data_IF_403870513093
#
_entry.id   IF_403870513093
#
_cell.length_a   1.000
_cell.length_b   1.000
_cell.length_c   1.000
_cell.angle_alpha   90.00
_cell.angle_beta   90.00
_cell.angle_gamma   90.00
#
_symmetry.space_group_name_H-M   'P 1'
#
loop_
_entity.id
_entity.type
_entity.pdbx_description
1 polymer ?
#
# COMPACT_ATOMS: atom_id res chain seq x y z
N UNK A 1 -0.66 25.53 23.72
CA UNK A 1 0.38 25.37 22.49
C UNK A 1 0.58 23.79 23.52
N UNK A 2 0.14 22.76 22.18
CA UNK A 2 0.35 21.59 22.31
C UNK A 2 -0.25 20.67 20.92
N UNK A 3 0.06 21.14 20.00
CA UNK A 3 0.02 20.41 18.60
C UNK A 3 0.99 20.00 18.19
N UNK A 4 1.78 19.33 18.43
CA UNK A 4 2.86 18.90 17.70
C UNK A 4 3.15 17.51 18.51
N UNK A 5 2.27 16.41 19.02
CA UNK A 5 2.34 15.23 19.01
C UNK A 5 1.37 13.81 18.78
N UNK A 6 0.99 14.36 17.30
CA UNK A 6 -0.25 13.51 16.64
C UNK A 6 0.61 13.11 15.37
N UNK A 7 1.77 13.34 15.17
CA UNK A 7 2.25 12.98 14.14
C UNK A 7 3.43 12.28 14.45
N UNK A 8 3.42 10.56 14.80
CA UNK A 8 4.49 10.03 15.06
C UNK A 8 4.76 9.68 13.71
N UNK A 9 6.22 10.87 13.71
CA UNK A 9 6.87 10.76 12.41
C UNK A 9 7.09 9.24 11.82
N UNK A 10 6.86 9.29 10.76
CA UNK A 10 7.10 7.92 9.44
C UNK A 10 8.22 7.47 9.75
N UNK A 11 9.40 7.82 10.07
CA UNK A 11 10.52 7.53 10.35
C UNK A 11 10.56 6.93 11.15
N UNK A 12 9.91 7.36 12.05
CA UNK A 12 10.30 6.54 13.74
C UNK A 12 9.54 5.31 13.78
N UNK A 13 8.18 5.73 13.08
CA UNK A 13 7.86 4.60 12.61
C UNK A 13 8.29 3.71 11.84
N UNK A 14 9.37 3.90 10.33
CA UNK A 14 9.94 2.99 9.91
C UNK A 14 11.24 2.43 10.53
N UNK A 15 12.18 3.36 11.67
CA UNK A 15 12.88 2.73 11.92
C UNK A 15 12.93 2.11 13.04
N UNK A 16 11.47 2.23 13.68
CA UNK A 16 10.89 0.44 14.97
C UNK A 16 10.40 -0.35 14.39
N UNK A 17 10.10 -0.27 12.90
CA UNK A 17 9.76 -1.77 12.54
C UNK A 17 9.90 -2.40 12.19
N UNK A 18 11.38 -2.85 12.24
CA UNK A 18 12.15 -3.67 11.68
C UNK A 18 11.60 -5.28 12.54
N UNK A 19 10.94 -5.29 13.60
CA UNK A 19 10.82 -6.46 14.38
C UNK A 19 10.21 -7.50 13.16
N UNK A 20 9.07 -7.40 13.26
CA UNK A 20 8.41 -8.70 11.78
C UNK A 20 9.40 -9.14 10.66
N UNK A 21 10.08 -7.89 10.33
CA UNK A 21 11.20 -8.34 9.22
C UNK A 21 12.28 -8.83 9.61
N UNK A 22 13.14 -8.23 10.72
CA UNK A 22 14.18 -8.98 11.28
C UNK A 22 13.78 -10.07 11.91
N UNK A 23 12.26 -10.88 12.26
CA UNK A 23 12.34 -12.21 12.39
C UNK A 23 12.29 -13.00 11.27
N UNK A 24 12.24 -12.65 9.98
CA UNK A 24 12.39 -13.19 8.81
C UNK A 24 10.28 -13.76 8.27
N UNK A 25 9.67 -12.93 9.32
CA UNK A 25 8.18 -13.76 9.47
C UNK A 25 7.34 -13.20 8.06
N UNK A 26 8.01 -11.97 7.48
CA UNK A 26 7.50 -11.65 6.30
C UNK A 26 8.59 -10.39 5.59
N UNK A 27 8.54 -10.59 4.16
CA UNK A 27 9.46 -10.11 3.46
C UNK A 27 9.31 -8.52 3.52
N UNK A 28 10.83 -7.61 3.30
CA UNK A 28 10.68 -6.26 3.30
C UNK A 28 9.67 -5.58 2.38
N UNK A 29 9.41 -5.77 1.52
CA UNK A 29 8.38 -5.61 0.44
C UNK A 29 6.81 -5.77 1.33
N UNK A 30 6.70 -7.02 1.49
CA UNK A 30 5.35 -6.85 1.87
C UNK A 30 5.43 -5.92 3.14
N UNK A 31 6.22 -6.24 4.62
CA UNK A 31 5.96 -4.95 5.09
C UNK A 31 5.81 -3.50 5.00
N UNK A 32 6.29 -2.86 4.10
CA UNK A 32 6.53 -2.06 3.58
C UNK A 32 4.72 -1.18 3.07
N UNK A 33 4.33 -2.69 2.12
CA UNK A 33 2.83 -2.67 1.89
C UNK A 33 2.04 -2.18 3.00
N UNK A 34 2.18 -3.11 4.21
CA UNK A 34 1.24 -2.78 5.34
C UNK A 34 1.55 -1.76 6.01
N UNK A 35 2.52 -1.02 6.23
CA UNK A 35 3.04 0.15 6.41
C UNK A 35 1.90 1.35 6.13
N UNK A 36 2.05 1.27 4.72
CA UNK A 36 1.53 2.48 3.20
C UNK A 36 -0.33 1.75 3.96
N UNK A 37 -1.03 0.87 3.98
CA UNK A 37 -2.26 0.51 4.46
C UNK A 37 -2.28 1.00 5.59
N UNK A 38 -1.43 1.07 6.95
CA UNK A 38 -1.65 1.76 8.35
C UNK A 38 -1.84 3.23 8.12
N UNK A 39 -0.62 3.41 7.32
CA UNK A 39 -0.72 5.35 7.21
C UNK A 39 -1.52 5.60 6.30
N UNK A 40 -2.06 5.41 5.55
CA UNK A 40 -3.15 5.64 4.55
C UNK A 40 -4.62 5.89 5.33
N UNK A 41 -4.85 4.62 5.76
CA UNK A 41 -6.08 4.17 6.69
C UNK A 41 -5.97 5.64 7.98
N UNK A 42 -4.89 5.85 8.52
CA UNK A 42 -4.34 6.83 9.36
C UNK A 42 -4.92 8.32 8.95
N UNK A 43 -4.45 8.57 7.56
CA UNK A 43 -4.77 10.01 7.29
C UNK A 43 -6.41 10.19 6.91
N UNK A 44 -6.96 8.87 6.16
CA UNK A 44 -8.19 8.52 6.14
C UNK A 44 -8.91 9.24 7.52
N UNK A 45 -8.89 8.31 8.70
CA UNK A 45 -9.63 8.91 10.00
C UNK A 45 -9.35 10.02 10.50
N UNK A 46 -8.09 10.48 9.91
CA UNK A 46 -7.48 12.44 10.70
C UNK A 46 -8.13 13.20 9.63
N UNK A 47 -8.21 12.55 8.24
CA UNK A 47 -8.91 13.96 7.59
C UNK A 47 -10.53 14.10 7.91
N UNK A 48 -11.11 12.43 7.50
CA UNK A 48 -12.43 13.01 8.08
C UNK A 48 -12.75 13.58 9.65
N UNK A 49 -12.06 13.42 10.57
CA UNK A 49 -12.47 13.77 11.59
C UNK A 49 -12.07 15.54 12.18
N UNK A 50 -10.82 15.92 11.16
CA UNK A 50 -10.55 17.38 11.30
C UNK A 50 -11.46 18.17 9.77
N UNK A 51 -11.31 17.80 8.66
CA UNK A 51 -11.83 18.35 7.73
C UNK A 51 -13.14 18.21 6.84
N UNK A 52 -13.49 17.00 6.98
CA UNK A 52 -15.37 16.23 6.37
C UNK A 52 -14.36 16.36 4.65
N UNK A 53 -13.56 16.25 4.25
CA UNK A 53 -12.72 15.89 2.84
C UNK A 53 -13.39 14.36 2.21
N UNK A 54 -13.46 14.12 1.03
CA UNK A 54 -14.01 12.88 0.75
C UNK A 54 -11.86 12.43 0.52
N UNK A 55 -12.38 11.36 1.01
CA UNK A 55 -10.69 10.50 1.35
C UNK A 55 -9.91 10.13 -0.41
N UNK A 56 -10.39 10.66 -1.22
CA UNK A 56 -9.89 10.20 -2.78
C UNK A 56 -8.48 9.76 -2.72
N UNK A 57 -7.83 10.80 -2.34
CA UNK A 57 -6.27 11.20 -2.85
C UNK A 57 -5.45 10.17 -2.24
N UNK A 58 -5.80 9.33 -0.90
CA UNK A 58 -5.17 8.67 0.31
C UNK A 58 -5.79 6.70 -0.89
N UNK A 59 -6.97 6.71 -1.00
CA UNK A 59 -7.40 5.82 -1.82
C UNK A 59 -6.79 5.54 -2.98
N UNK A 60 -6.61 6.70 -3.66
CA UNK A 60 -5.70 6.27 -5.17
C UNK A 60 -4.25 5.93 -4.94
N UNK A 61 -3.38 7.10 -4.14
CA UNK A 61 -2.36 6.56 -3.83
C UNK A 61 -1.96 4.86 -3.57
N UNK A 62 -2.97 4.68 -2.38
CA UNK A 62 -3.06 3.11 -2.14
C UNK A 62 -2.92 2.18 -3.37
N UNK A 63 -3.94 2.74 -4.18
CA UNK A 63 -4.56 2.01 -5.50
C UNK A 63 -3.09 1.75 -6.37
N UNK A 64 -2.73 2.92 -6.47
CA UNK A 64 -1.58 3.64 -7.76
C UNK A 64 -0.16 2.28 -6.85
N UNK A 65 -0.04 2.70 -5.51
CA UNK A 65 1.27 1.55 -5.64
C UNK A 65 0.95 -0.06 -5.45
N UNK A 66 -0.26 -0.15 -4.95
CA UNK A 66 -0.87 -1.47 -5.25
C UNK A 66 -0.63 -2.29 -6.93
N UNK A 67 -1.51 -1.69 -7.48
CA UNK A 67 -1.12 -1.71 -8.88
C UNK A 67 0.37 -1.69 -9.41
N UNK A 68 1.09 -1.16 -9.04
CA UNK A 68 2.68 -0.67 -9.09
C UNK A 68 3.93 -2.25 -8.40
N UNK A 69 3.32 -3.20 -7.83
CA UNK A 69 4.04 -4.01 -6.85
C UNK A 69 3.99 -5.68 -7.76
N UNK A 70 4.08 -6.34 -7.60
CA UNK A 70 4.34 -7.98 -7.97
C UNK A 70 3.03 -8.94 -6.65
N UNK A 71 3.72 -8.08 -5.54
CA UNK A 71 3.26 -8.99 -4.73
C UNK A 71 1.98 -9.29 -4.42
N UNK A 72 1.54 -10.61 -4.16
CA UNK A 72 -0.21 -11.28 -3.54
C UNK A 72 -1.05 -10.70 -2.71
N UNK A 73 -2.12 -10.13 -2.86
CA UNK A 73 -2.67 -9.79 -2.01
C UNK A 73 -2.66 -9.62 -0.14
N UNK A 74 -2.75 -8.59 0.53
CA UNK A 74 -2.43 -9.17 2.32
C UNK A 74 -3.94 -9.80 2.27
N UNK A 75 -3.42 -10.30 3.50
CA UNK A 75 -4.17 -11.62 4.14
C UNK A 75 -4.67 -10.70 5.45
N UNK A 76 -5.78 -10.53 6.04
CA UNK A 76 -5.98 -10.26 7.37
C UNK A 76 -5.18 -11.12 8.39
N UNK A 77 -4.43 -11.74 8.35
CA UNK A 77 -3.65 -12.44 9.56
C UNK A 77 -2.69 -12.06 9.20
N UNK A 78 -2.08 -11.61 8.14
CA UNK A 78 -0.72 -10.69 7.68
C UNK A 78 -0.42 -9.07 7.94
N UNK A 79 -1.70 -9.01 8.08
CA UNK A 79 -2.28 -7.72 8.53
C UNK A 79 -2.12 -7.65 10.25
N UNK A 80 -2.91 -7.95 11.00
CA UNK A 80 -2.83 -8.61 12.37
C UNK A 80 -1.33 -8.60 12.66
N UNK A 81 -0.83 -9.55 12.24
CA UNK A 81 0.69 -10.00 13.21
C UNK A 81 1.67 -8.72 13.15
N UNK A 82 1.63 -7.76 12.36
CA UNK A 82 2.30 -6.74 11.80
C UNK A 82 1.68 -5.63 12.68
N UNK A 83 0.47 -5.44 12.56
CA UNK A 83 -0.33 -4.34 13.54
C UNK A 83 -0.60 -4.97 15.03
N UNK A 84 -0.27 -5.94 15.71
CA UNK A 84 -0.22 -6.84 16.69
C UNK A 84 1.36 -6.10 17.05
N UNK A 85 1.90 -6.37 16.22
CA UNK A 85 3.89 -6.02 16.52
C UNK A 85 4.43 -4.49 16.47
N UNK A 86 3.53 -3.50 16.00
CA UNK A 86 3.39 -2.58 15.69
C UNK A 86 2.97 -1.47 17.46
N UNK A 87 1.56 -2.38 17.70
CA UNK A 87 1.02 -2.38 18.98
C UNK A 87 1.56 -2.47 20.34
N UNK A 88 2.52 -3.43 20.22
CA UNK A 88 3.03 -3.93 21.12
C UNK A 88 4.75 -2.71 21.36
N UNK A 89 5.01 -2.27 20.50
CA UNK A 89 6.12 -1.22 20.04
C UNK A 89 6.43 -0.01 20.65
N UNK A 90 4.74 0.10 20.16
CA UNK A 90 4.14 1.73 20.77
C UNK A 90 3.68 1.63 22.08
N UNK A 91 3.21 3.03 23.04
CA UNK A 91 2.48 3.27 23.46
C UNK A 91 0.72 2.96 22.96
N UNK A 92 0.21 2.30 24.13
CA UNK A 92 -1.79 1.72 23.70
C UNK A 92 -2.04 2.98 23.37
N UNK A 93 -2.18 4.49 23.30
CA UNK A 93 -2.95 5.61 22.89
C UNK A 93 -2.84 5.68 21.45
N UNK A 94 -1.54 5.09 20.70
CA UNK A 94 -1.34 5.52 19.63
C UNK A 94 -1.88 4.39 18.74
N UNK A 95 -2.98 3.12 18.93
CA UNK A 95 -3.63 2.06 18.29
C UNK A 95 -4.85 1.72 18.37
N UNK A 96 -5.88 2.56 18.66
CA UNK A 96 -7.45 2.58 18.74
C UNK A 96 -8.02 1.83 18.22
N UNK A 97 -7.64 1.87 16.74
CA UNK A 97 -7.76 1.03 15.30
C UNK A 97 -8.37 -0.14 15.41
N UNK A 98 -9.53 -0.56 14.55
CA UNK A 98 -9.87 -2.19 14.76
C UNK A 98 -9.42 -2.74 13.59
N UNK A 99 -8.56 -3.22 13.08
CA UNK A 99 -7.84 -3.68 12.69
C UNK A 99 -8.58 -4.89 10.97
N UNK A 100 -9.70 -5.12 11.77
CA UNK A 100 -11.27 -5.10 10.62
C UNK A 100 -11.49 -4.04 9.91
N UNK A 101 -11.60 -3.09 10.23
CA UNK A 101 -11.64 -2.05 9.30
C UNK A 101 -10.65 -1.34 8.56
N UNK A 102 -9.58 -1.24 9.14
CA UNK A 102 -8.19 -1.37 8.26
C UNK A 102 -7.87 -2.21 7.31
N UNK A 103 -8.96 -3.81 7.42
CA UNK A 103 -8.67 -4.20 6.77
C UNK A 103 -10.10 -4.54 5.62
N UNK A 104 -10.73 -4.17 5.99
CA UNK A 104 -11.87 -3.47 4.78
C UNK A 104 -11.79 -2.15 3.84
N UNK A 105 -11.30 -1.49 5.06
CA UNK A 105 -10.84 0.00 4.04
C UNK A 105 -9.68 -0.71 2.87
N UNK A 106 -8.90 -1.22 3.34
CA UNK A 106 -7.58 -1.73 2.12
C UNK A 106 -8.37 -2.46 1.34
N UNK A 107 -9.25 -3.38 1.69
CA UNK A 107 -10.20 -4.43 0.53
C UNK A 107 -10.54 -3.40 -0.28
N UNK A 108 -11.29 -2.99 0.20
CA UNK A 108 -12.49 -1.83 -0.31
C UNK A 108 -11.59 -0.87 -1.09
N UNK A 109 -10.24 -0.47 -0.98
CA UNK A 109 -9.88 0.95 -2.33
C UNK A 109 -8.75 -0.41 -3.42
N UNK A 110 -8.66 -1.78 -2.69
CA UNK A 110 -7.56 -2.23 -3.72
C UNK A 110 -8.43 -3.09 -4.79
N UNK A 111 -9.25 -3.99 -4.10
CA UNK A 111 -10.24 -4.84 -4.63
C UNK A 111 -11.62 -4.20 -5.12
N UNK A 112 -11.84 -4.05 -6.33
CA UNK A 112 -12.75 -3.61 -6.93
C UNK A 112 -13.16 -4.50 -7.95
N UNK A 113 -12.51 -6.12 -8.07
CA UNK A 113 -12.68 -6.99 -9.15
C UNK A 113 -11.56 -8.70 -8.40
N UNK A 114 -11.35 -8.29 -7.22
CA UNK A 114 -10.73 -9.82 -6.34
C UNK A 114 -10.59 -10.12 -5.28
N UNK A 115 -11.41 -10.84 -5.47
CA UNK A 115 -11.88 -11.74 -3.57
C UNK A 115 -11.10 -12.70 -3.42
N UNK A 116 -10.34 -13.27 -3.92
CA UNK A 116 -9.05 -14.26 -3.01
C UNK A 116 -8.03 -13.67 -3.31
N UNK A 117 -7.34 -14.25 -2.25
CA UNK A 117 -5.79 -14.51 -2.46
C UNK A 117 -4.70 -15.20 -3.06
N UNK A 118 -5.45 -14.94 -4.61
CA UNK A 118 -4.51 -15.80 -5.08
C UNK A 118 -3.31 -14.56 -5.73
N UNK A 119 -2.37 -15.64 -6.41
CA UNK A 119 -1.37 -15.16 -6.97
C UNK A 119 -1.58 -13.86 -8.42
N UNK A 120 -1.03 -12.96 -8.39
CA UNK A 120 -1.26 -11.81 -9.12
C UNK A 120 -1.37 -12.04 -10.57
N UNK A 121 -2.18 -11.95 -11.65
CA UNK A 121 -2.60 -12.32 -12.77
C UNK A 121 -1.53 -12.41 -13.61
N UNK A 122 -1.18 -13.33 -14.28
CA UNK A 122 -0.34 -13.64 -15.57
C UNK A 122 0.10 -11.71 -16.59
N UNK A 123 -1.65 -11.34 -16.37
CA UNK A 123 -1.49 -10.21 -17.15
C UNK A 123 -0.90 -8.78 -16.00
N UNK A 124 -0.65 -9.30 -14.89
CA UNK A 124 -0.09 -8.18 -13.83
C UNK A 124 1.37 -8.28 -13.63
N UNK A 125 1.83 -9.89 -14.04
CA UNK A 125 3.23 -10.29 -13.63
C UNK A 125 4.00 -9.59 -14.67
N UNK A 126 2.97 -9.11 -16.20
CA UNK A 126 3.49 -8.97 -17.65
C UNK A 126 3.84 -7.75 -17.43
N UNK A 127 2.80 -6.80 -16.85
CA UNK A 127 2.99 -5.57 -16.40
C UNK A 127 4.00 -5.02 -15.69
N UNK A 128 4.51 -5.41 -14.30
CA UNK A 128 5.16 -5.35 -13.60
C UNK A 128 7.11 -5.85 -14.41
N UNK A 129 7.03 -6.84 -15.14
CA UNK A 129 8.15 -7.05 -15.78
C UNK A 129 8.68 -6.07 -17.11
N UNK A 130 7.89 -5.31 -17.84
CA UNK A 130 7.69 -4.47 -18.64
C UNK A 130 7.54 -3.44 -17.81
N UNK A 131 7.45 -2.77 -17.02
CA UNK A 131 7.66 -1.42 -16.50
C UNK A 131 8.92 -1.57 -16.14
N UNK A 132 9.49 -2.54 -15.08
CA UNK A 132 10.99 -2.64 -14.63
C UNK A 132 11.88 -2.76 -15.58
N UNK A 133 11.44 -3.20 -16.85
CA UNK A 133 12.54 -3.52 -17.61
C UNK A 133 12.71 -1.76 -18.15
N UNK A 134 11.27 -1.02 -18.89
CA UNK A 134 11.52 -0.11 -18.69
C UNK A 134 11.94 1.23 -17.82
N UNK A 135 11.70 0.92 -16.98
CA UNK A 135 12.79 1.32 -15.73
C UNK A 135 13.82 1.64 -15.58
N UNK A 136 14.57 0.27 -15.66
CA UNK A 136 15.76 0.37 -15.94
C UNK A 136 16.87 0.57 -16.92
N UNK A 137 16.06 0.99 -17.91
CA UNK A 137 16.69 2.24 -19.17
C UNK A 137 15.82 3.34 -19.20
N UNK A 138 15.01 3.68 -18.12
CA UNK A 138 15.01 5.44 -18.00
C UNK A 138 13.41 5.98 -19.00
N UNK A 139 13.13 4.86 -19.37
CA UNK A 139 12.03 4.67 -20.23
C UNK A 139 10.52 4.93 -20.01
N UNK A 140 10.21 4.86 -18.56
CA UNK A 140 9.42 5.67 -17.86
C UNK A 140 9.03 7.14 -17.80
N UNK A 141 8.08 7.38 -17.91
CA UNK A 141 6.77 6.74 -18.50
C UNK A 141 6.86 7.27 -20.38
N UNK A 142 7.62 7.81 -20.53
CA UNK A 142 7.53 8.29 -22.37
C UNK A 142 7.62 7.11 -22.83
N UNK A 143 8.69 6.17 -22.98
CA UNK A 143 8.97 4.88 -23.78
C UNK A 143 7.32 3.58 -23.75
N UNK A 144 7.00 4.33 -23.07
CA UNK A 144 5.43 3.38 -23.06
C UNK A 144 4.82 3.59 -24.58
N UNK A 145 5.04 4.96 -25.15
CA UNK A 145 4.17 5.17 -26.06
C UNK A 145 4.68 4.71 -27.28
N UNK A 146 6.02 4.49 -27.43
CA UNK A 146 7.15 3.60 -27.92
C UNK A 146 6.79 2.33 -28.72
N UNK A 147 6.36 1.73 -27.54
CA UNK A 147 6.06 0.47 -27.53
C UNK A 147 5.10 0.15 -28.64
N UNK A 148 5.16 -1.46 -29.61
CA UNK A 148 4.55 -1.44 -30.77
C UNK A 148 3.18 -2.34 -30.37
N UNK A 149 2.67 -1.97 -29.78
CA UNK A 149 1.67 -2.83 -29.18
C UNK A 149 0.03 -1.83 -29.01
N UNK A 150 -0.86 -2.31 -29.21
CA UNK A 150 -2.28 -2.18 -29.22
C UNK A 150 -2.29 -0.88 -27.57
N UNK A 151 -3.66 0.17 -28.17
CA UNK A 151 -3.51 1.03 -26.92
C UNK A 151 -4.12 0.54 -26.03
N UNK A 152 -5.01 -0.02 -25.70
CA UNK A 152 -5.40 -1.11 -24.46
C UNK A 152 -4.39 -1.78 -23.65
N UNK A 153 -3.40 -2.29 -23.97
CA UNK A 153 -1.95 -2.64 -23.64
C UNK A 153 -1.11 -0.94 -22.52
N UNK A 154 -1.26 -0.24 -23.38
CA UNK A 154 -0.32 0.60 -23.33
C UNK A 154 -1.23 1.35 -21.98
N UNK A 155 -2.24 1.38 -21.76
CA UNK A 155 -2.97 2.38 -21.21
C UNK A 155 -3.04 1.36 -20.00
N UNK A 156 -3.17 -0.13 -20.18
CA UNK A 156 -3.31 -1.02 -18.65
C UNK A 156 -1.43 -0.79 -18.29
N UNK A 157 -0.54 -0.64 -18.94
CA UNK A 157 1.13 -0.38 -18.04
C UNK A 157 1.22 1.43 -17.95
N UNK A 158 0.18 2.35 -18.22
CA UNK A 158 0.32 3.17 -17.41
C UNK A 158 -0.31 3.11 -16.23
N UNK A 159 -0.45 2.54 -15.43
CA UNK A 159 -1.28 2.60 -13.86
C UNK A 159 -2.11 3.56 -13.82
N UNK A 160 -2.62 4.46 -14.92
CA UNK A 160 -3.63 4.96 -14.63
C UNK A 160 -5.23 4.76 -13.53
N UNK A 161 -5.89 5.53 -13.10
CA UNK A 161 -7.00 5.39 -12.27
C UNK A 161 -8.24 5.80 -13.21
#
# INVERSE_FOLDING_TARGET
MQIVTVLANPLIMLLRLRGPFSQGRISERRYLLCLLVFCCNRHRVTEKLFYNNEDQVAEDILRLIWKSIPDPYLSLEELDNVYTSLKMSFTEHMFSENITEIFNYYSKTVSKSELHMEPRSLQHLCRMQIRESLSQNFQLPKGLKQLKMPSKFKTYLQLEL
#
